data_IF_531418036559
#
_entry.id   IF_531418036559
#
_cell.length_a   1.000
_cell.length_b   1.000
_cell.length_c   1.000
_cell.angle_alpha   90.00
_cell.angle_beta   90.00
_cell.angle_gamma   90.00
#
_symmetry.space_group_name_H-M   'P 1'
#
loop_
_entity.id
_entity.type
_entity.pdbx_description
1 polymer ?
#
# COMPACT_ATOMS: atom_id res chain seq x y z
N UNK A 1 3.04 18.38 -2.96
CA UNK A 1 3.39 16.90 -2.71
C UNK A 1 3.66 15.64 -4.05
N UNK A 2 4.39 15.42 -4.25
CA UNK A 2 5.04 14.63 -5.74
C UNK A 2 4.39 13.69 -5.40
N UNK A 3 3.39 12.93 -5.63
CA UNK A 3 2.92 11.47 -6.02
C UNK A 3 3.44 10.32 -6.93
N UNK A 4 4.24 11.04 -7.36
CA UNK A 4 5.23 10.41 -8.78
C UNK A 4 6.64 9.77 -8.00
N UNK A 5 6.34 8.31 -7.62
CA UNK A 5 7.28 7.31 -7.52
C UNK A 5 7.43 6.52 -5.80
N UNK A 6 6.44 5.53 -6.22
CA UNK A 6 6.93 4.48 -5.28
C UNK A 6 7.20 4.85 -3.63
N UNK A 7 7.08 5.71 -3.06
CA UNK A 7 7.41 6.27 -1.55
C UNK A 7 5.81 6.36 -1.05
N UNK A 8 5.69 4.66 -0.71
CA UNK A 8 4.81 4.98 0.11
C UNK A 8 5.30 4.65 1.94
N UNK A 9 5.65 5.86 2.40
CA UNK A 9 6.04 5.67 3.70
C UNK A 9 6.33 4.83 4.62
N UNK A 10 6.03 3.46 4.23
CA UNK A 10 6.53 2.06 5.18
C UNK A 10 7.60 2.38 5.94
N UNK A 11 7.21 1.54 7.36
CA UNK A 11 8.36 1.84 8.64
C UNK A 11 9.33 1.35 7.94
N UNK A 12 9.66 0.70 7.68
CA UNK A 12 11.67 -0.15 6.82
C UNK A 12 12.00 1.08 5.86
N UNK A 13 11.11 2.35 4.94
CA UNK A 13 11.99 2.46 4.34
C UNK A 13 12.13 4.30 5.46
N UNK A 14 11.02 4.30 6.03
CA UNK A 14 11.17 5.32 7.04
C UNK A 14 12.51 5.38 7.96
N UNK A 15 12.67 4.08 8.68
CA UNK A 15 13.53 3.53 9.21
C UNK A 15 15.26 3.80 8.92
N UNK A 16 15.32 3.08 7.99
CA UNK A 16 16.46 3.72 7.06
C UNK A 16 16.93 5.18 6.95
N UNK A 17 15.61 6.17 7.22
CA UNK A 17 16.24 7.79 7.19
C UNK A 17 16.04 8.08 8.44
N UNK A 18 15.80 6.94 9.46
CA UNK A 18 15.84 7.58 10.94
C UNK A 18 14.62 8.44 11.34
N UNK A 19 13.81 8.11 10.32
CA UNK A 19 11.95 8.46 10.58
C UNK A 19 10.94 7.80 11.44
N UNK A 20 11.48 6.86 11.67
CA UNK A 20 10.58 5.51 12.52
C UNK A 20 11.62 4.97 13.58
N UNK A 21 11.02 4.69 14.57
CA UNK A 21 11.72 4.24 15.80
C UNK A 21 11.92 2.84 15.36
N UNK A 22 11.57 2.39 14.54
CA UNK A 22 11.33 0.53 14.22
C UNK A 22 10.60 0.74 12.94
N UNK A 23 11.55 -0.37 12.12
CA UNK A 23 11.09 -1.07 10.73
C UNK A 23 10.02 -2.03 10.44
N UNK A 24 9.17 -2.35 12.02
CA UNK A 24 8.08 -3.26 12.22
C UNK A 24 7.09 -2.94 11.79
N UNK A 25 6.00 -3.92 11.43
CA UNK A 25 4.80 -3.11 10.45
C UNK A 25 3.60 -3.28 11.61
N UNK A 26 3.04 -2.41 12.01
CA UNK A 26 2.27 -1.68 12.84
C UNK A 26 0.53 -2.60 12.97
N UNK A 27 0.45 -3.06 11.92
CA UNK A 27 -0.43 -4.02 11.27
C UNK A 27 -0.28 -5.99 11.91
N UNK A 28 0.77 -6.18 11.36
CA UNK A 28 0.88 -7.73 11.78
C UNK A 28 1.86 -7.32 13.22
N UNK A 29 2.82 -6.76 13.31
CA UNK A 29 4.00 -7.07 14.46
C UNK A 29 5.17 -8.00 14.09
N UNK A 30 4.90 -8.96 13.09
CA UNK A 30 5.77 -9.95 12.55
C UNK A 30 6.64 -10.09 12.26
N UNK A 31 6.84 -8.81 11.12
CA UNK A 31 7.80 -8.76 10.54
C UNK A 31 7.99 -7.05 10.02
N UNK A 32 9.65 -6.68 9.29
CA UNK A 32 9.40 -5.36 8.66
C UNK A 32 8.46 -5.09 7.78
N UNK A 33 7.94 -3.74 7.90
CA UNK A 33 7.32 -3.34 6.67
C UNK A 33 7.93 -2.57 5.61
N UNK A 34 7.97 -3.56 4.71
CA UNK A 34 8.74 -3.66 3.10
C UNK A 34 7.48 -3.18 2.63
N UNK A 35 7.61 -2.99 1.54
CA UNK A 35 6.60 -2.86 0.16
C UNK A 35 6.06 -4.16 0.07
N UNK A 36 7.22 -5.37 -0.49
CA UNK A 36 6.99 -6.98 -0.51
C UNK A 36 6.19 -7.45 0.19
N UNK A 37 6.55 -7.07 1.76
CA UNK A 37 5.43 -7.60 2.84
C UNK A 37 4.00 -6.90 3.36
N UNK A 38 3.84 -5.35 2.87
CA UNK A 38 2.60 -4.42 2.39
C UNK A 38 2.20 -4.91 1.68
N UNK A 39 2.28 -5.64 0.19
CA UNK A 39 1.55 -6.01 -0.59
C UNK A 39 1.49 -7.33 -1.13
N UNK A 40 2.18 -7.90 -0.35
CA UNK A 40 2.36 -9.32 -0.92
C UNK A 40 2.39 -10.58 0.30
N UNK A 41 2.80 -10.02 1.27
CA UNK A 41 2.77 -11.12 2.59
C UNK A 41 2.31 -10.56 4.26
N UNK A 42 2.05 -9.23 4.47
CA UNK A 42 1.26 -8.98 5.45
C UNK A 42 -0.06 -9.81 5.83
N UNK A 43 0.01 -10.49 6.60
CA UNK A 43 -1.32 -11.41 7.17
C UNK A 43 -2.18 -10.52 7.86
N UNK A 44 -2.29 -9.22 8.01
CA UNK A 44 -3.14 -8.72 8.44
C UNK A 44 -4.02 -7.62 7.40
N UNK A 45 -3.46 -8.27 5.93
CA UNK A 45 -4.21 -7.32 5.06
C UNK A 45 -4.38 -8.41 3.26
N UNK A 46 -4.81 -9.21 4.44
CA UNK A 46 -5.03 -10.71 3.50
C UNK A 46 -6.40 -10.60 2.70
N UNK A 47 -7.14 -9.91 3.63
CA UNK A 47 -9.03 -9.58 2.82
C UNK A 47 -8.81 -8.66 1.28
N UNK A 48 -7.79 -7.95 1.82
CA UNK A 48 -7.53 -6.11 0.96
C UNK A 48 -6.91 -6.67 -0.27
N UNK A 49 -5.73 -7.79 0.15
CA UNK A 49 -5.08 -8.17 -0.60
C UNK A 49 -6.32 -9.27 -2.00
N UNK A 50 -6.54 -10.06 -0.99
CA UNK A 50 -7.38 -11.36 -2.05
C UNK A 50 -8.38 -10.33 -2.88
N UNK A 51 -9.29 -9.15 -1.97
CA UNK A 51 -10.04 -7.75 -3.43
C UNK A 51 -8.82 -7.72 -4.44
N UNK A 52 -7.99 -7.18 -4.17
CA UNK A 52 -6.86 -6.51 -5.00
C UNK A 52 -6.63 -7.75 -5.89
N UNK A 53 -6.10 -9.09 -5.49
CA UNK A 53 -5.71 -9.98 -6.53
C UNK A 53 -7.01 -10.02 -7.61
N UNK A 54 -8.11 -10.33 -7.08
CA UNK A 54 -9.25 -10.31 -7.96
C UNK A 54 -9.68 -9.23 -9.19
N UNK A 55 -9.75 -8.08 -9.21
CA UNK A 55 -9.03 -6.75 -9.72
C UNK A 55 -8.36 -6.69 -10.51
N UNK A 56 -6.97 -7.37 -9.72
CA UNK A 56 -5.64 -7.38 -11.10
C UNK A 56 -5.41 -8.02 -11.83
N UNK A 57 -6.44 -9.35 -11.87
CA UNK A 57 -6.26 -10.26 -12.62
C UNK A 57 -4.69 -11.09 -13.29
N UNK A 58 -4.26 -11.82 -12.59
CA UNK A 58 -2.86 -12.70 -12.64
C UNK A 58 -1.56 -11.34 -12.26
N UNK A 59 -1.90 -10.12 -12.25
CA UNK A 59 -0.30 -8.98 -12.33
C UNK A 59 0.40 -8.64 -11.30
N UNK A 60 0.65 -9.24 -10.30
CA UNK A 60 1.22 -9.18 -8.79
C UNK A 60 2.52 -10.10 -9.46
N UNK A 61 2.86 -10.47 -9.81
CA UNK A 61 4.61 -11.47 -10.38
C UNK A 61 5.61 -10.37 -10.15
N UNK A 62 5.27 -8.86 -10.41
CA UNK A 62 6.38 -8.10 -10.20
C UNK A 62 5.56 -6.78 -9.51
N UNK A 63 6.19 -6.46 -8.31
CA UNK A 63 5.49 -5.40 -7.23
C UNK A 63 6.34 -3.64 -8.52
N UNK A 64 7.12 -4.35 -9.17
CA UNK A 64 7.89 -2.89 -9.84
C UNK A 64 6.75 -2.58 -10.84
N UNK A 65 6.33 -3.44 -11.81
CA UNK A 65 5.39 -3.45 -12.98
C UNK A 65 3.89 -2.65 -12.53
N UNK A 66 3.13 -3.23 -11.15
CA UNK A 66 2.32 -2.81 -10.66
C UNK A 66 2.43 -1.15 -10.41
N UNK A 67 3.80 -0.96 -9.82
CA UNK A 67 3.33 0.35 -9.01
C UNK A 67 4.23 1.55 -10.58
N UNK A 68 3.98 0.76 -11.71
CA UNK A 68 4.58 1.43 -12.52
C UNK A 68 3.65 1.60 -13.77
N UNK A 69 2.50 0.85 -13.92
CA UNK A 69 1.32 0.40 -14.72
C UNK A 69 -0.04 1.57 -14.19
N UNK A 70 0.16 2.69 -15.17
CA UNK A 70 -1.10 3.51 -15.30
C UNK A 70 -2.40 3.34 -14.54
N UNK A 71 -3.11 1.74 -15.09
CA UNK A 71 -4.10 1.13 -15.23
C UNK A 71 -4.00 0.23 -13.94
N UNK A 72 -3.38 0.09 -13.02
CA UNK A 72 -2.69 -0.54 -11.73
C UNK A 72 -3.28 0.59 -10.62
N UNK A 73 -2.38 1.52 -11.34
CA UNK A 73 -2.64 2.99 -10.03
C UNK A 73 -4.12 2.73 -8.90
N UNK A 74 -5.33 3.06 -9.91
CA UNK A 74 -6.68 3.13 -9.26
C UNK A 74 -6.79 1.76 -7.96
N UNK A 75 -6.62 0.38 -8.43
CA UNK A 75 -6.50 -0.95 -7.98
C UNK A 75 -5.61 -0.51 -6.58
N UNK A 76 -4.13 0.10 -6.69
CA UNK A 76 -3.32 0.07 -5.98
C UNK A 76 -3.60 0.88 -4.80
N UNK A 77 -4.57 2.24 -5.26
CA UNK A 77 -5.15 3.55 -4.59
C UNK A 77 -5.64 2.45 -3.51
N UNK A 78 -6.71 1.92 -4.09
CA UNK A 78 -8.12 1.09 -3.38
C UNK A 78 -7.90 0.45 -2.02
N UNK A 79 -6.50 -0.68 -2.69
CA UNK A 79 -6.00 -1.28 -1.85
C UNK A 79 -5.40 -0.53 -0.53
N UNK A 80 -4.11 0.82 -0.62
CA UNK A 80 -4.04 1.29 0.18
C UNK A 80 -5.01 1.92 1.10
N UNK A 81 -6.13 2.54 0.72
CA UNK A 81 -7.09 3.08 1.44
C UNK A 81 -8.18 2.03 2.52
N UNK A 82 -8.49 1.32 1.49
CA UNK A 82 -9.07 -0.31 2.17
C UNK A 82 -7.85 -0.83 3.50
N UNK A 83 -6.74 -0.39 3.23
CA UNK A 83 -5.69 -1.19 4.23
C UNK A 83 -5.93 -0.33 5.55
N UNK A 84 -6.19 0.98 5.14
CA UNK A 84 -6.75 2.13 6.38
C UNK A 84 -4.93 2.60 6.91
N UNK A 85 -4.00 2.18 6.48
CA UNK A 85 -2.77 2.10 7.13
C UNK A 85 -1.86 3.39 7.44
N UNK A 86 -3.02 4.27 6.23
CA UNK A 86 -2.12 5.65 6.17
C UNK A 86 -3.03 6.56 6.83
N UNK A 87 -4.37 6.32 7.37
CA UNK A 87 -5.29 7.17 8.20
C UNK A 87 -4.85 7.80 9.37
N UNK A 88 -3.58 7.10 10.08
CA UNK A 88 -3.05 8.57 10.85
C UNK A 88 -2.10 9.35 10.42
N UNK A 89 -0.98 8.78 9.49
CA UNK A 89 -0.82 10.07 8.98
C UNK A 89 -1.07 10.96 8.22
N UNK A 90 -2.02 10.50 7.27
CA UNK A 90 -2.58 11.40 6.08
C UNK A 90 -4.00 12.02 6.61
N UNK A 91 -4.86 11.19 7.01
CA UNK A 91 -6.53 11.47 7.59
C UNK A 91 -6.89 10.45 6.39
N UNK A 92 -8.47 10.66 6.05
CA UNK A 92 -9.33 9.54 5.02
C UNK A 92 -8.66 10.38 4.20
N UNK A 93 -7.95 8.85 3.18
CA UNK A 93 -7.33 8.68 2.31
C UNK A 93 -8.51 8.24 1.02
N UNK A 94 -10.04 7.73 1.30
CA UNK A 94 -10.93 7.84 0.76
C UNK A 94 -10.80 8.51 -1.09
N UNK A 95 -10.88 8.24 -1.97
CA UNK A 95 -10.72 8.62 -2.94
C UNK A 95 -12.55 8.77 -3.51
N UNK A 96 -13.45 9.59 -3.27
CA UNK A 96 -13.61 9.73 -3.81
C UNK A 96 -14.12 9.96 -5.71
N UNK A 97 -14.72 8.56 -6.24
CA UNK A 97 -14.63 9.62 -7.58
C UNK A 97 -15.30 10.33 -8.10
N UNK A 98 -15.08 11.21 -8.92
CA UNK A 98 -15.47 12.85 -8.78
C UNK A 98 -16.78 12.14 -9.87
N UNK A 99 -17.65 11.56 -10.23
CA UNK A 99 -18.95 11.40 -10.34
C UNK A 99 -19.82 10.67 -9.81
N UNK A 100 -20.53 10.60 -9.02
CA UNK A 100 -21.99 10.00 -9.08
C UNK A 100 -22.72 11.04 -8.89
N UNK A 101 -23.60 11.41 -9.86
CA UNK A 101 -24.41 12.87 -10.01
C UNK A 101 -26.18 12.85 -8.94
#
# INVERSE_FOLDING_TARGET
IQLRTCHIPLKQYLYRFKRAETPLCDACEQANETVEHYLQDCPAYEEQRAKFRTAVYRELDSIAKALSDPKMLPHLFEFITSTKRFEEQYGDLSYKRPNES
#
